data_IF_738550199611
#
_entry.id   IF_738550199611
#
_cell.length_a   1.000
_cell.length_b   1.000
_cell.length_c   1.000
_cell.angle_alpha   90.00
_cell.angle_beta   90.00
_cell.angle_gamma   90.00
#
_symmetry.space_group_name_H-M   'P 1'
#
loop_
_entity.id
_entity.type
_entity.pdbx_description
1 polymer ?
#
# COMPACT_ATOMS: atom_id res chain seq x y z
N UNK A 1 30.13 -2.22 -67.28
CA UNK A 1 28.97 -2.26 -68.24
C UNK A 1 27.60 -1.04 -67.64
N UNK A 2 28.05 -0.08 -68.65
CA UNK A 2 26.71 1.00 -68.60
C UNK A 2 26.87 1.32 -66.80
N UNK A 3 27.33 2.60 -66.54
CA UNK A 3 26.97 3.72 -66.03
C UNK A 3 26.40 4.55 -66.82
N UNK A 4 25.31 5.53 -66.46
CA UNK A 4 24.69 6.21 -66.71
C UNK A 4 23.61 6.82 -65.31
N UNK A 5 23.59 8.35 -65.09
CA UNK A 5 23.45 9.06 -65.41
C UNK A 5 21.91 9.99 -65.15
N UNK A 6 22.33 10.77 -64.08
CA UNK A 6 21.62 12.43 -63.79
C UNK A 6 19.91 12.15 -63.96
N UNK A 7 19.73 13.20 -62.57
CA UNK A 7 18.65 14.14 -63.08
C UNK A 7 17.93 13.91 -61.51
N UNK A 8 18.14 15.11 -61.14
CA UNK A 8 17.35 16.41 -60.55
C UNK A 8 16.22 16.67 -59.84
N UNK A 9 16.30 17.18 -58.80
CA UNK A 9 15.64 18.10 -58.24
C UNK A 9 14.29 18.55 -58.63
N UNK A 10 12.99 18.48 -57.51
CA UNK A 10 11.89 19.39 -57.05
C UNK A 10 11.69 19.19 -55.89
N UNK A 11 12.13 20.69 -55.15
CA UNK A 11 11.41 21.44 -54.34
C UNK A 11 9.68 21.76 -54.83
N UNK A 12 8.54 21.28 -53.72
CA UNK A 12 7.34 21.69 -53.62
C UNK A 12 7.17 21.89 -52.38
N UNK A 13 6.84 22.65 -51.56
CA UNK A 13 5.96 23.89 -51.07
C UNK A 13 5.01 23.44 -50.48
N UNK A 14 5.12 23.32 -48.77
CA UNK A 14 4.20 23.19 -47.83
C UNK A 14 2.50 23.74 -48.24
N UNK A 15 1.68 23.16 -48.13
CA UNK A 15 0.70 23.31 -47.56
C UNK A 15 -0.07 22.75 -46.63
N UNK A 16 -0.84 23.58 -46.06
CA UNK A 16 -1.37 23.15 -44.53
C UNK A 16 -2.89 22.54 -44.68
N UNK A 17 -3.09 21.17 -44.89
CA UNK A 17 -4.09 20.39 -44.96
C UNK A 17 -5.24 21.01 -43.51
N UNK A 18 -6.18 22.07 -43.56
CA UNK A 18 -7.40 22.27 -42.40
C UNK A 18 -8.11 20.93 -42.50
N UNK A 19 -7.87 20.33 -41.11
CA UNK A 19 -8.93 19.80 -41.56
C UNK A 19 -9.90 20.23 -39.97
N UNK A 20 -11.03 20.53 -41.04
CA UNK A 20 -12.88 20.46 -40.26
C UNK A 20 -13.11 19.17 -39.92
N UNK A 21 -12.90 18.74 -38.50
CA UNK A 21 -13.34 17.63 -38.12
C UNK A 21 -13.33 17.81 -36.69
N UNK A 22 -14.47 17.60 -35.74
CA UNK A 22 -14.77 17.36 -34.55
C UNK A 22 -13.83 16.37 -33.89
N UNK A 23 -12.62 16.81 -33.43
CA UNK A 23 -11.74 15.62 -32.61
C UNK A 23 -11.81 15.76 -31.22
N UNK A 24 -12.68 15.52 -30.42
CA UNK A 24 -12.43 15.15 -29.00
C UNK A 24 -10.89 14.94 -28.46
N UNK A 25 -10.44 15.88 -28.00
CA UNK A 25 -9.30 15.34 -27.14
C UNK A 25 -9.54 14.65 -26.23
N UNK A 26 -8.48 13.55 -26.51
CA UNK A 26 -8.14 12.42 -25.57
C UNK A 26 -7.10 12.85 -24.21
N UNK A 27 -8.08 12.84 -23.55
CA UNK A 27 -7.05 13.54 -22.42
C UNK A 27 -6.39 11.99 -21.85
N UNK A 28 -5.14 12.35 -21.81
CA UNK A 28 -3.96 11.86 -21.00
C UNK A 28 -4.41 11.96 -19.52
N UNK A 29 -5.03 10.54 -19.25
CA UNK A 29 -4.79 10.48 -18.03
C UNK A 29 -3.25 10.73 -17.12
N UNK A 30 -3.01 11.28 -16.41
CA UNK A 30 -2.09 11.40 -15.69
C UNK A 30 -2.55 10.67 -14.69
N UNK A 31 -1.05 10.36 -14.29
CA UNK A 31 -1.27 9.40 -12.87
C UNK A 31 -1.78 10.05 -11.74
N UNK A 32 -2.91 9.49 -11.18
CA UNK A 32 -3.45 10.08 -9.79
C UNK A 32 -2.36 10.54 -8.69
N UNK A 33 -2.15 11.94 -8.89
CA UNK A 33 -1.49 12.76 -7.97
C UNK A 33 -2.20 12.17 -6.73
N UNK A 34 -1.82 11.50 -5.48
CA UNK A 34 -2.02 11.00 -4.68
C UNK A 34 -2.06 12.17 -3.41
N UNK A 35 -3.18 12.96 -3.45
CA UNK A 35 -3.31 13.86 -2.35
C UNK A 35 -3.09 13.59 -1.09
N UNK A 36 -1.77 13.81 -0.72
CA UNK A 36 -1.16 13.83 0.84
C UNK A 36 -2.37 14.87 1.47
N UNK A 37 -2.46 14.10 2.02
CA UNK A 37 -3.58 14.75 3.44
C UNK A 37 -2.99 15.38 3.86
N UNK A 38 -2.75 16.87 4.42
CA UNK A 38 -2.11 17.71 5.48
C UNK A 38 -2.13 16.97 7.20
N UNK A 39 -1.06 17.52 7.33
CA UNK A 39 -0.40 17.38 8.83
C UNK A 39 -1.94 18.16 9.80
N UNK A 40 -2.34 18.93 9.31
CA UNK A 40 -3.06 19.47 10.79
C UNK A 40 -4.61 18.51 10.13
N UNK A 41 -5.00 18.20 8.68
CA UNK A 41 -6.04 17.18 8.88
C UNK A 41 -6.08 16.01 9.61
N UNK A 42 -4.98 15.40 9.26
CA UNK A 42 -4.44 14.02 9.78
C UNK A 42 -4.45 14.35 11.61
N UNK A 43 -4.04 15.13 11.93
CA UNK A 43 -4.37 14.96 13.70
C UNK A 43 -5.69 15.48 14.15
N UNK A 44 -6.48 16.20 13.24
CA UNK A 44 -7.73 16.56 13.36
C UNK A 44 -8.76 14.89 13.62
N UNK A 45 -7.98 14.40 12.47
CA UNK A 45 -9.24 12.98 12.46
C UNK A 45 -8.15 11.97 13.11
N UNK A 46 -7.38 11.92 13.50
CA UNK A 46 -6.59 10.46 13.85
C UNK A 46 -6.41 11.20 15.35
N UNK A 47 -6.90 10.00 16.38
CA UNK A 47 -6.39 9.92 17.80
C UNK A 47 -4.46 10.04 17.82
N UNK A 48 -4.01 10.34 18.51
CA UNK A 48 -2.91 10.72 19.23
C UNK A 48 -2.00 9.24 18.73
N UNK A 49 -2.11 8.18 19.09
CA UNK A 49 -2.19 7.10 19.08
C UNK A 49 -1.66 6.70 17.62
N UNK A 50 -2.96 7.04 16.90
CA UNK A 50 -3.18 6.86 15.58
C UNK A 50 -2.35 7.32 14.85
N UNK A 51 -2.17 8.75 14.81
CA UNK A 51 -1.24 9.82 14.34
C UNK A 51 0.41 9.40 14.47
N UNK A 52 0.70 9.31 15.68
CA UNK A 52 2.01 8.34 15.96
C UNK A 52 2.72 7.37 15.50
N UNK A 53 1.69 5.85 15.19
CA UNK A 53 2.09 4.81 14.36
C UNK A 53 2.05 5.19 13.05
N UNK A 54 0.79 5.88 12.69
CA UNK A 54 1.24 6.00 10.94
C UNK A 54 1.81 6.56 10.42
N UNK A 55 2.08 8.11 11.12
CA UNK A 55 2.86 9.10 10.62
C UNK A 55 4.56 9.22 11.24
N UNK A 56 4.41 8.69 12.62
CA UNK A 56 5.76 8.81 12.86
C UNK A 56 6.62 7.38 13.28
N UNK A 57 5.96 6.54 12.36
CA UNK A 57 6.81 5.01 12.76
C UNK A 57 7.03 4.36 14.19
N UNK A 58 5.88 5.58 14.76
CA UNK A 58 5.64 4.51 16.09
C UNK A 58 4.88 2.86 16.27
N UNK A 59 4.78 2.61 17.58
CA UNK A 59 4.81 1.05 17.95
C UNK A 59 3.55 1.42 19.00
N UNK A 60 2.66 0.64 18.85
CA UNK A 60 1.72 0.96 20.02
C UNK A 60 1.86 -0.07 20.83
N UNK A 61 1.98 -0.05 22.04
CA UNK A 61 2.30 -1.30 23.24
C UNK A 61 1.65 -2.53 23.04
N UNK A 62 2.40 -3.79 23.29
CA UNK A 62 2.35 -4.73 23.35
C UNK A 62 0.73 -5.30 23.89
N UNK A 63 -0.17 -6.29 23.26
CA UNK A 63 -1.47 -6.43 23.73
C UNK A 63 -2.87 -5.45 24.29
N UNK A 64 -2.96 -4.12 24.02
CA UNK A 64 -3.05 -3.28 24.11
C UNK A 64 -4.17 -2.51 22.70
N UNK A 65 -3.82 -3.11 21.77
CA UNK A 65 -4.49 -2.83 20.12
C UNK A 65 -5.73 -2.97 20.14
N UNK A 66 -6.76 -2.64 19.88
CA UNK A 66 -8.44 -3.00 19.58
C UNK A 66 -8.70 -4.17 18.69
N UNK A 67 -7.56 -4.75 17.80
CA UNK A 67 -7.71 -5.05 16.96
C UNK A 67 -6.98 -6.85 17.02
N UNK A 68 -6.54 -6.65 18.11
CA UNK A 68 -5.18 -7.86 18.54
C UNK A 68 -5.75 -8.86 18.58
N UNK A 69 -7.48 -8.49 19.78
CA UNK A 69 -7.96 -10.39 19.94
C UNK A 69 -9.82 -10.43 19.25
N UNK A 70 -9.42 -9.53 17.99
CA UNK A 70 -10.44 -9.57 16.91
C UNK A 70 -9.98 -11.04 16.46
N UNK A 71 -11.13 -11.78 16.12
CA UNK A 71 -11.83 -12.82 15.62
C UNK A 71 -12.72 -12.48 14.55
N UNK A 72 -13.41 -12.05 14.25
CA UNK A 72 -14.77 -11.37 13.64
C UNK A 72 -14.92 -11.41 11.96
N UNK A 73 -15.45 -11.70 11.55
CA UNK A 73 -15.28 -11.80 9.90
C UNK A 73 -15.29 -10.83 9.46
N UNK A 74 -14.45 -10.00 9.11
CA UNK A 74 -14.55 -8.82 8.35
C UNK A 74 -13.03 -8.31 7.35
N UNK A 75 -12.73 -7.29 6.79
CA UNK A 75 -11.90 -6.60 6.41
C UNK A 75 -11.20 -5.28 7.18
N UNK A 76 -9.71 -5.57 7.11
CA UNK A 76 -8.77 -4.31 7.73
C UNK A 76 -8.26 -3.71 6.51
N UNK A 77 -8.63 -2.40 6.77
CA UNK A 77 -8.46 -1.00 6.30
C UNK A 77 -7.33 -0.23 6.81
N UNK A 78 -6.77 0.60 5.95
CA UNK A 78 -5.95 1.28 6.28
C UNK A 78 -7.41 2.67 7.13
N UNK A 79 -6.56 2.91 8.40
CA UNK A 79 -7.34 4.28 9.37
C UNK A 79 -6.72 5.44 8.50
N UNK A 80 -5.81 5.42 7.44
CA UNK A 80 -5.66 6.62 6.84
C UNK A 80 -6.31 7.38 5.68
N UNK A 81 -6.45 6.26 4.65
CA UNK A 81 -6.63 6.27 3.05
C UNK A 81 -7.66 5.33 3.05
N UNK A 82 -8.32 4.44 3.67
CA UNK A 82 -9.45 3.47 3.93
C UNK A 82 -9.23 1.84 2.65
N UNK A 83 -8.04 2.50 2.46
CA UNK A 83 -7.59 1.48 1.37
C UNK A 83 -7.44 -0.13 2.35
N UNK A 84 -7.87 -1.15 1.40
CA UNK A 84 -8.12 -2.40 2.38
C UNK A 84 -6.89 -2.96 2.26
N UNK A 85 -6.47 -3.86 3.47
CA UNK A 85 -5.09 -4.13 3.47
C UNK A 85 -4.79 -5.93 3.66
N UNK A 86 -5.88 -5.96 4.64
CA UNK A 86 -5.90 -7.76 5.47
C UNK A 86 -7.51 -7.91 5.36
N UNK A 87 -7.82 -9.55 5.28
CA UNK A 87 -8.91 -10.07 5.45
C UNK A 87 -8.70 -10.79 6.86
N UNK A 88 -9.60 -10.85 7.79
CA UNK A 88 -9.80 -12.01 8.66
C UNK A 88 -9.48 -13.13 8.27
N UNK A 89 -10.38 -13.85 7.01
CA UNK A 89 -9.30 -14.79 6.81
C UNK A 89 -7.98 -15.61 7.08
N UNK A 90 -6.88 -14.58 6.98
CA UNK A 90 -5.70 -14.62 7.44
C UNK A 90 -5.18 -13.87 7.99
N UNK A 91 -5.91 -13.58 9.41
CA UNK A 91 -5.77 -13.08 10.95
C UNK A 91 -5.33 -14.76 11.19
N UNK A 92 -4.43 -14.72 12.33
CA UNK A 92 -4.13 -16.25 13.54
C UNK A 92 -3.79 -14.90 14.58
N UNK A 93 -4.13 -16.13 15.82
CA UNK A 93 -3.47 -15.96 17.07
C UNK A 93 -1.61 -16.30 16.86
N UNK A 94 -0.96 -15.24 16.96
CA UNK A 94 0.94 -15.57 17.24
C UNK A 94 1.38 -14.97 18.59
N UNK A 95 0.50 -14.91 19.26
CA UNK A 95 1.08 -14.63 20.90
C UNK A 95 1.98 -12.93 20.60
N UNK A 96 1.91 -12.64 19.65
CA UNK A 96 3.10 -11.29 19.42
C UNK A 96 2.90 -9.96 20.33
N UNK A 97 1.37 -10.31 20.13
CA UNK A 97 1.09 -8.89 21.03
C UNK A 97 0.13 -7.86 20.09
N UNK A 98 -0.11 -8.27 18.88
CA UNK A 98 -0.52 -7.14 17.83
C UNK A 98 -1.37 -7.88 17.03
N UNK A 99 -1.96 -7.88 16.21
CA UNK A 99 -2.65 -7.99 15.00
C UNK A 99 -1.93 -8.70 13.96
N UNK A 100 -1.77 -10.34 13.75
CA UNK A 100 -0.73 -10.68 12.72
C UNK A 100 -1.68 -11.39 11.85
N UNK A 101 -1.28 -11.27 10.58
CA UNK A 101 -1.75 -12.03 9.69
C UNK A 101 -0.90 -12.65 8.22
N UNK A 102 -1.07 -13.72 7.90
CA UNK A 102 -0.10 -14.85 7.40
C UNK A 102 0.11 -14.13 5.76
N UNK A 103 -1.07 -13.17 5.20
CA UNK A 103 -1.09 -12.60 3.65
C UNK A 103 -1.51 -11.95 3.88
N UNK A 104 -1.13 -9.96 3.01
CA UNK A 104 -2.47 -9.24 2.31
C UNK A 104 -3.28 -9.92 1.61
N UNK A 105 -4.60 -8.89 0.95
CA UNK A 105 -5.11 -9.02 0.35
C UNK A 105 -4.80 -9.05 -1.26
N UNK A 106 -3.54 -7.87 -1.14
CA UNK A 106 -3.37 -7.28 -2.45
C UNK A 106 -1.83 -7.60 -2.08
N UNK A 107 -0.36 -7.85 -2.70
CA UNK A 107 0.59 -7.23 -2.61
C UNK A 107 0.99 -5.91 -3.21
N UNK A 108 0.05 -5.38 -3.85
CA UNK A 108 0.35 -3.88 -4.22
C UNK A 108 -0.20 -2.95 -3.47
N UNK A 109 -1.04 -3.41 -2.43
CA UNK A 109 -1.52 -2.33 -1.80
C UNK A 109 -0.56 -2.29 -0.30
N UNK A 110 0.39 -3.14 -0.30
CA UNK A 110 1.55 -2.74 0.62
C UNK A 110 2.93 -2.99 -0.11
N UNK A 111 3.90 -1.82 0.65
CA UNK A 111 5.02 -1.43 0.66
C UNK A 111 6.27 -2.15 1.88
N UNK A 112 6.74 -2.92 1.19
CA UNK A 112 8.22 -3.38 2.36
C UNK A 112 9.54 -2.85 1.96
N UNK A 113 9.96 -2.64 2.93
CA UNK A 113 11.47 -1.71 3.29
C UNK A 113 11.89 -2.15 4.09
N UNK A 114 13.21 -2.38 3.50
CA UNK A 114 14.28 -2.69 5.02
C UNK A 114 14.06 -1.72 6.22
N UNK A 115 14.29 -1.79 7.39
CA UNK A 115 14.28 -1.00 8.68
C UNK A 115 15.17 -1.69 9.51
N UNK A 116 15.60 -0.63 10.08
CA UNK A 116 17.25 -0.85 11.31
C UNK A 116 17.39 0.02 12.62
N UNK A 117 16.22 0.70 12.53
CA UNK A 117 15.60 1.98 13.25
C UNK A 117 15.81 1.76 14.70
N UNK A 118 15.31 0.23 15.16
CA UNK A 118 15.09 -0.12 16.57
C UNK A 118 16.80 -0.56 17.02
N UNK A 119 17.53 -0.67 16.05
CA UNK A 119 19.08 -0.69 16.57
C UNK A 119 19.38 -0.23 17.07
N UNK A 120 18.87 1.85 16.58
CA UNK A 120 19.84 3.02 16.79
C UNK A 120 21.32 2.89 15.68
N UNK A 121 22.12 3.87 16.40
CA UNK A 121 23.21 4.27 15.69
C UNK A 121 24.18 2.85 15.79
N UNK A 122 24.00 1.80 16.13
CA UNK A 122 24.95 0.97 16.42
C UNK A 122 25.34 -0.29 15.36
N UNK A 123 26.07 0.45 14.85
CA UNK A 123 26.52 -0.24 13.10
C UNK A 123 27.28 -1.54 13.77
N UNK A 124 27.76 -1.65 14.93
CA UNK A 124 28.63 -2.94 15.03
C UNK A 124 27.36 -3.94 15.65
N UNK A 125 26.71 -3.55 16.16
CA UNK A 125 25.90 -4.81 16.28
C UNK A 125 24.59 -5.07 15.06
N UNK A 126 24.63 -4.27 14.12
CA UNK A 126 23.98 -4.40 12.68
C UNK A 126 25.07 -5.62 12.08
N UNK A 127 26.16 -5.24 12.08
CA UNK A 127 27.12 -6.23 11.47
C UNK A 127 27.39 -7.53 12.45
N UNK A 128 27.68 -7.46 13.82
CA UNK A 128 27.18 -9.06 14.37
C UNK A 128 25.84 -9.83 14.11
N UNK A 129 24.60 -8.77 13.81
CA UNK A 129 23.65 -10.01 14.37
C UNK A 129 23.05 -8.93 12.98
N UNK A 130 23.00 -9.03 12.02
CA UNK A 130 22.16 -9.15 10.53
C UNK A 130 20.66 -9.24 10.87
N UNK A 131 20.23 -10.46 11.29
CA UNK A 131 18.88 -10.90 11.42
C UNK A 131 17.75 -9.65 12.35
N UNK A 132 18.26 -8.33 12.92
CA UNK A 132 17.71 -7.48 13.51
C UNK A 132 17.10 -6.20 12.45
N UNK A 133 17.39 -6.08 11.05
CA UNK A 133 17.39 -5.56 10.29
C UNK A 133 15.94 -6.54 10.03
N UNK A 134 14.92 -5.85 10.39
CA UNK A 134 13.13 -5.93 9.93
C UNK A 134 12.97 -5.36 8.75
N UNK A 135 11.77 -6.18 8.20
CA UNK A 135 10.81 -5.43 7.12
C UNK A 135 10.17 -4.26 7.61
N UNK A 136 9.96 -3.69 7.41
CA UNK A 136 9.08 -2.71 7.64
C UNK A 136 7.47 -2.61 6.22
N UNK A 137 6.38 -2.96 6.86
CA UNK A 137 4.98 -2.31 6.21
C UNK A 137 4.62 -1.01 6.14
N UNK A 138 4.38 -0.88 4.84
CA UNK A 138 3.78 0.72 5.07
C UNK A 138 2.70 0.35 3.84
N UNK A 139 1.41 1.60 3.69
CA UNK A 139 0.50 1.52 2.65
C UNK A 139 0.59 1.99 1.62
N UNK A 140 0.97 0.96 0.22
CA UNK A 140 1.06 1.41 -0.99
C UNK A 140 0.73 2.86 -1.13
N UNK A 141 -0.87 3.07 -0.70
CA UNK A 141 -1.40 4.10 -1.19
C UNK A 141 -0.83 5.64 -0.66
N UNK A 142 -0.91 5.64 0.94
CA UNK A 142 -0.95 6.99 1.18
C UNK A 142 0.22 7.17 1.82
N UNK A 143 1.24 5.72 2.30
CA UNK A 143 2.59 5.53 3.14
C UNK A 143 2.69 5.10 4.45
N UNK A 144 1.03 5.38 5.03
CA UNK A 144 1.33 5.18 6.21
C UNK A 144 1.92 4.23 7.15
N UNK A 145 2.26 4.41 7.93
CA UNK A 145 3.15 3.13 8.53
C UNK A 145 2.19 1.82 8.99
N UNK A 146 2.34 0.82 8.55
CA UNK A 146 1.60 -0.34 9.67
C UNK A 146 2.26 -1.11 10.26
N UNK A 147 3.16 -2.04 10.19
CA UNK A 147 4.12 -2.34 11.52
C UNK A 147 5.33 -3.43 10.35
N UNK A 148 5.53 -4.56 10.73
CA UNK A 148 6.80 -5.28 10.40
C UNK A 148 6.11 -6.89 9.62
N UNK A 149 6.93 -7.35 8.58
CA UNK A 149 6.86 -8.64 8.11
C UNK A 149 7.62 -9.30 8.39
N UNK A 150 7.69 -11.09 8.94
CA UNK A 150 8.44 -11.61 9.55
C UNK A 150 8.51 -12.91 8.85
N UNK A 151 9.05 -13.80 9.07
CA UNK A 151 9.41 -15.33 7.53
C UNK A 151 8.54 -16.22 9.01
N UNK A 152 8.38 -16.30 10.16
CA UNK A 152 7.93 -17.21 11.33
C UNK A 152 6.67 -17.06 11.28
N UNK A 153 5.86 -17.11 10.37
CA UNK A 153 4.10 -17.13 9.88
C UNK A 153 4.07 -18.81 10.44
N UNK A 154 2.38 -19.00 9.53
CA UNK A 154 2.12 -20.40 9.42
C UNK A 154 2.24 -20.65 8.18
N UNK A 155 2.36 -21.84 7.12
CA UNK A 155 2.11 -22.18 5.97
C UNK A 155 0.85 -21.48 5.68
N UNK A 156 0.46 -21.19 4.23
CA UNK A 156 2.02 -21.36 3.29
C UNK A 156 2.69 -20.61 2.96
N UNK A 157 2.41 -19.72 2.94
CA UNK A 157 3.13 -18.45 3.27
C UNK A 157 4.64 -18.00 3.71
N UNK A 158 4.17 -18.94 5.47
CA UNK A 158 5.75 -18.89 6.48
C UNK A 158 5.78 -17.25 6.64
N UNK A 159 4.90 -16.31 6.39
CA UNK A 159 4.72 -14.68 6.47
C UNK A 159 4.43 -14.57 7.55
N UNK A 160 4.13 -13.74 8.45
CA UNK A 160 3.81 -12.91 9.61
C UNK A 160 3.69 -11.35 9.32
N UNK A 161 2.50 -10.69 8.96
CA UNK A 161 2.62 -9.21 9.06
C UNK A 161 1.87 -9.22 10.22
N UNK A 162 2.65 -8.57 10.69
CA UNK A 162 2.88 -7.80 12.47
C UNK A 162 2.27 -6.39 12.50
N UNK A 163 0.64 -6.30 12.99
CA UNK A 163 0.43 -4.77 12.29
C UNK A 163 -0.07 -4.00 13.68
N UNK A 164 0.25 -3.30 13.77
CA UNK A 164 -0.19 -2.02 14.50
C UNK A 164 -1.86 -2.33 14.61
N UNK A 165 -3.06 -2.08 15.64
CA UNK A 165 -4.40 -1.86 15.37
C UNK A 165 -4.57 -0.61 15.07
N UNK A 166 -3.93 0.49 15.32
CA UNK A 166 -4.02 1.90 15.72
C UNK A 166 -3.36 2.58 14.13
N UNK A 167 -3.05 1.38 13.02
CA UNK A 167 -3.04 1.59 12.17
C UNK A 167 -3.97 1.17 10.77
N UNK A 168 -5.05 0.83 11.65
CA UNK A 168 -6.44 -0.54 10.71
C UNK A 168 -7.42 0.40 11.46
N UNK A 169 -8.14 0.12 10.22
CA UNK A 169 -9.84 0.31 10.80
C UNK A 169 -10.56 -0.97 10.30
N UNK A 170 -11.40 -1.48 10.92
CA UNK A 170 -12.03 -2.81 10.73
C UNK A 170 -13.76 -2.63 10.28
N UNK A 171 -13.91 -3.47 8.95
CA UNK A 171 -15.38 -3.41 8.43
C UNK A 171 -15.71 -4.78 8.49
N UNK A 172 -17.03 -5.40 9.39
CA UNK A 172 -17.42 -6.47 9.80
C UNK A 172 -17.87 -6.90 8.15
N UNK A 173 -17.68 -8.33 8.03
CA UNK A 173 -18.61 -9.01 6.95
C UNK A 173 -19.97 -9.03 7.13
N UNK A 174 -20.64 -8.54 5.93
CA UNK A 174 -22.57 -8.66 5.85
C UNK A 174 -22.52 -10.35 6.22
N UNK A 175 -23.05 -10.66 7.60
CA UNK A 175 -23.78 -11.30 8.15
C UNK A 175 -24.89 -12.41 7.13
N UNK A 176 -25.69 -11.53 6.64
CA UNK A 176 -26.47 -11.61 5.33
C UNK A 176 -26.34 -12.23 4.06
N UNK A 177 -25.40 -12.40 3.38
CA UNK A 177 -24.77 -13.41 2.25
C UNK A 177 -25.24 -13.49 1.42
N UNK A 178 -27.16 -12.63 0.95
CA UNK A 178 -27.59 -12.43 -0.36
C UNK A 178 -27.28 -11.49 -1.30
N UNK A 179 -26.48 -12.27 -2.27
CA UNK A 179 -26.46 -11.36 -3.27
C UNK A 179 -27.72 -11.09 -4.34
N UNK A 180 -28.58 -10.16 -4.22
CA UNK A 180 -29.72 -9.54 -4.28
C UNK A 180 -29.12 -9.42 -6.31
N UNK A 181 -29.05 -10.65 -7.16
CA UNK A 181 -29.22 -9.83 -8.28
C UNK A 181 -30.55 -9.88 -8.53
N UNK A 182 -31.04 -8.24 -8.64
CA UNK A 182 -32.27 -8.03 -9.20
C UNK A 182 -31.90 -8.14 -11.04
N UNK A 183 -33.00 -9.21 -11.04
CA UNK A 183 -33.17 -9.42 -12.52
C UNK A 183 -34.40 -8.29 -12.81
N UNK A 184 -34.26 -7.44 -13.59
CA UNK A 184 -35.77 -6.28 -13.92
C UNK A 184 -35.76 -7.17 -15.17
#
# INVERSE_FOLDING_TARGET
MFLRRVGNFVLKRNYPVVWSGVGVAAGERTMSDKVKESKEELKKRLSPIQYHVTQEKGTERAFTGKFNKTSDAGIYSCIVCSQDLFSSSTKFESGCGWPAFSDVIDQGRVKLSKDASHVGANLLLLIANPGMVRTEVTCSSCGAHLGHVFNDGPKPTRKRFCINSASLDFRPADPSGTGLVNLQ
#
